data_IF_045867527720
#
_entry.id   IF_045867527720
#
_cell.length_a   1.000
_cell.length_b   1.000
_cell.length_c   1.000
_cell.angle_alpha   90.00
_cell.angle_beta   90.00
_cell.angle_gamma   90.00
#
_symmetry.space_group_name_H-M   'P 1'
#
loop_
_entity.id
_entity.type
_entity.pdbx_description
1 polymer ?
#
# COMPACT_ATOMS: atom_id res chain seq x y z
N UNK A 1 -43.14 8.91 25.23
CA UNK A 1 -41.67 9.92 25.00
C UNK A 1 -40.65 9.04 24.90
N UNK A 2 -39.83 7.72 25.58
CA UNK A 2 -39.44 7.72 25.38
C UNK A 2 -39.12 6.93 23.98
N UNK A 3 -40.23 5.81 23.02
CA UNK A 3 -39.99 5.63 21.74
C UNK A 3 -39.31 6.59 21.09
N UNK A 4 -39.60 7.66 20.69
CA UNK A 4 -39.09 8.46 19.51
C UNK A 4 -37.70 8.91 20.10
N UNK A 5 -37.21 9.43 21.01
CA UNK A 5 -34.94 9.06 21.24
C UNK A 5 -34.99 7.77 21.07
N UNK A 6 -35.78 6.80 21.11
CA UNK A 6 -34.90 5.78 21.04
C UNK A 6 -34.68 5.45 19.29
N UNK A 7 -35.92 5.71 18.02
CA UNK A 7 -35.82 5.85 16.94
C UNK A 7 -34.51 6.89 16.26
N UNK A 8 -34.75 8.00 16.63
CA UNK A 8 -33.78 8.79 16.62
C UNK A 8 -32.42 8.33 16.72
N UNK A 9 -31.56 7.51 17.83
CA UNK A 9 -30.89 7.05 18.80
C UNK A 9 -30.49 5.58 17.23
N UNK A 10 -31.23 5.12 17.29
CA UNK A 10 -30.70 3.96 16.25
C UNK A 10 -30.50 4.77 14.35
N UNK A 11 -31.30 5.52 14.17
CA UNK A 11 -31.04 6.29 13.17
C UNK A 11 -30.12 6.66 13.43
N UNK A 12 -29.06 7.86 14.18
CA UNK A 12 -28.08 8.22 14.09
C UNK A 12 -26.94 7.44 13.99
N UNK A 13 -26.96 6.06 14.50
CA UNK A 13 -26.11 4.64 15.12
C UNK A 13 -26.19 3.90 13.66
N UNK A 14 -27.28 3.93 12.74
CA UNK A 14 -27.03 3.49 11.53
C UNK A 14 -26.26 4.19 10.75
N UNK A 15 -26.39 5.78 10.82
CA UNK A 15 -25.94 6.52 9.60
C UNK A 15 -24.33 6.80 9.96
N UNK A 16 -23.51 6.73 11.24
CA UNK A 16 -22.50 6.35 11.86
C UNK A 16 -22.04 4.97 11.06
N UNK A 17 -22.53 3.88 11.18
CA UNK A 17 -21.84 2.82 10.76
C UNK A 17 -21.89 2.84 9.53
N UNK A 18 -23.00 3.24 8.68
CA UNK A 18 -22.76 3.48 7.14
C UNK A 18 -21.76 4.15 6.52
N UNK A 19 -21.12 5.25 7.59
CA UNK A 19 -20.17 6.43 6.92
C UNK A 19 -18.65 5.84 7.57
N UNK A 20 -18.70 4.93 8.44
CA UNK A 20 -17.21 4.32 9.15
C UNK A 20 -17.28 2.89 7.66
N UNK A 21 -18.17 2.39 6.81
CA UNK A 21 -18.02 1.55 5.94
C UNK A 21 -17.82 1.96 4.70
N UNK A 22 -18.22 3.01 4.36
CA UNK A 22 -18.03 3.89 3.58
C UNK A 22 -16.54 4.49 3.23
N UNK A 23 -16.41 5.06 4.55
CA UNK A 23 -14.90 5.08 4.86
C UNK A 23 -13.59 4.22 4.68
N UNK A 24 -14.08 3.03 5.35
CA UNK A 24 -13.42 1.99 5.05
C UNK A 24 -12.75 1.39 3.80
N UNK A 25 -14.60 1.45 2.93
CA UNK A 25 -14.35 0.90 1.70
C UNK A 25 -13.82 2.21 0.88
N UNK A 26 -13.85 3.04 0.96
CA UNK A 26 -13.20 4.07 0.10
C UNK A 26 -11.47 4.29 0.41
N UNK A 27 -10.62 3.91 1.56
CA UNK A 27 -9.67 3.70 1.83
C UNK A 27 -8.44 2.55 1.69
N UNK A 28 -9.43 1.52 1.56
CA UNK A 28 -9.17 0.17 1.29
C UNK A 28 -8.75 -0.63 2.70
N UNK A 29 -8.61 -1.70 2.53
CA UNK A 29 -7.76 -2.30 3.80
C UNK A 29 -6.05 -2.85 3.06
N UNK A 30 -5.50 -2.59 4.51
CA UNK A 30 -4.16 -2.85 4.84
C UNK A 30 -4.51 -4.30 5.58
N UNK A 31 -3.48 -5.86 4.77
CA UNK A 31 -2.99 -6.54 6.16
C UNK A 31 -1.55 -6.93 5.84
N UNK A 32 -0.98 -7.27 7.02
CA UNK A 32 0.51 -7.34 6.99
C UNK A 32 0.35 -9.38 6.77
N UNK A 33 1.52 -9.19 5.70
CA UNK A 33 1.76 -10.46 4.82
C UNK A 33 3.16 -10.69 5.84
N UNK A 34 3.53 -11.97 5.56
CA UNK A 34 5.12 -12.59 5.32
C UNK A 34 5.54 -12.99 3.82
N UNK A 35 6.54 -12.43 3.49
CA UNK A 35 7.02 -13.18 2.18
C UNK A 35 8.58 -13.64 2.60
N UNK A 36 9.05 -14.40 1.55
CA UNK A 36 10.42 -14.90 1.44
C UNK A 36 11.20 -14.34 -0.04
N UNK A 37 12.10 -13.55 0.50
CA UNK A 37 13.02 -12.99 -0.54
C UNK A 37 14.22 -13.56 -0.28
N UNK A 38 15.20 -14.52 -1.17
CA UNK A 38 16.36 -14.83 -1.18
C UNK A 38 16.60 -15.14 0.70
N UNK A 39 16.02 -16.45 0.64
CA UNK A 39 15.79 -16.86 1.86
C UNK A 39 15.12 -15.99 3.37
N UNK A 40 15.20 -14.77 3.03
CA UNK A 40 14.72 -13.98 4.58
C UNK A 40 13.34 -13.81 4.61
N UNK A 41 13.09 -13.94 5.68
CA UNK A 41 11.37 -13.55 5.42
C UNK A 41 11.03 -12.49 6.05
N UNK A 42 10.45 -11.48 5.25
CA UNK A 42 10.26 -9.64 5.42
C UNK A 42 8.34 -9.80 6.04
N UNK A 43 7.97 -8.85 6.67
CA UNK A 43 6.55 -8.95 6.95
C UNK A 43 6.38 -7.52 6.60
N UNK A 44 5.31 -8.10 5.38
CA UNK A 44 5.18 -6.88 4.34
C UNK A 44 3.53 -6.41 4.91
N UNK A 45 3.05 -4.89 4.42
CA UNK A 45 1.80 -4.73 4.11
C UNK A 45 1.77 -4.61 2.76
N UNK A 46 0.65 -5.66 2.44
CA UNK A 46 -0.05 -5.79 0.95
C UNK A 46 -1.17 -4.56 0.49
N UNK A 47 -0.49 -4.14 -0.26
CA UNK A 47 -1.97 -2.68 -0.93
C UNK A 47 -2.06 -3.50 -2.25
N UNK A 48 -3.32 -3.55 -2.89
CA UNK A 48 -3.98 -3.82 -4.09
C UNK A 48 -4.91 -2.81 -4.24
N UNK A 49 -5.62 -2.04 -3.78
CA UNK A 49 -6.63 -0.90 -4.40
C UNK A 49 -5.82 0.77 -4.95
N UNK A 50 -6.27 1.13 -5.34
CA UNK A 50 -6.26 2.17 -6.34
C UNK A 50 -5.75 3.23 -5.38
N UNK A 51 -6.38 3.52 -3.86
CA UNK A 51 -5.83 4.54 -3.31
C UNK A 51 -4.19 4.32 -2.47
N UNK A 52 -4.52 3.11 -2.33
CA UNK A 52 -2.99 2.69 -1.25
C UNK A 52 -2.41 2.05 -2.54
N UNK A 53 -2.30 2.07 -3.60
CA UNK A 53 -0.94 2.23 -4.87
C UNK A 53 -0.42 3.29 -5.01
N UNK A 54 -1.99 4.32 -4.75
CA UNK A 54 -0.85 5.59 -5.14
C UNK A 54 -0.11 6.16 -3.79
N UNK A 55 -0.43 5.70 -2.86
CA UNK A 55 -0.40 6.82 -1.71
C UNK A 55 1.45 5.77 -1.51
N UNK A 56 1.20 4.49 -1.45
CA UNK A 56 2.36 3.83 -1.36
C UNK A 56 3.00 4.27 0.28
N UNK A 57 4.30 4.35 0.08
CA UNK A 57 4.75 5.16 1.85
C UNK A 57 5.18 6.29 1.91
N UNK A 58 4.48 7.10 1.16
CA UNK A 58 4.29 8.68 1.25
C UNK A 58 3.80 8.50 2.87
N UNK A 59 4.46 9.72 3.43
CA UNK A 59 4.15 9.65 4.83
C UNK A 59 4.70 8.80 5.66
N UNK A 60 4.61 7.23 5.77
CA UNK A 60 5.31 6.41 6.57
C UNK A 60 6.42 6.76 7.72
N UNK A 61 6.64 6.62 8.48
CA UNK A 61 7.78 6.23 9.30
C UNK A 61 8.97 5.23 8.65
N UNK A 62 10.12 5.42 8.87
CA UNK A 62 10.95 4.48 8.52
C UNK A 62 10.67 3.15 8.80
N UNK A 63 10.59 2.25 7.88
CA UNK A 63 10.50 1.26 8.05
C UNK A 63 12.13 -0.04 8.95
N UNK A 64 11.36 -1.10 9.41
CA UNK A 64 12.81 -1.94 9.55
C UNK A 64 13.27 -2.75 8.64
N UNK A 65 14.15 -3.36 9.24
CA UNK A 65 15.36 -4.07 8.14
C UNK A 65 14.69 -5.89 7.61
N UNK A 66 13.30 -5.92 8.26
CA UNK A 66 12.37 -6.59 7.84
C UNK A 66 11.36 -6.34 7.74
N UNK A 67 10.87 -5.37 7.15
CA UNK A 67 9.25 -4.62 6.81
C UNK A 67 9.00 -4.50 5.80
N UNK A 68 8.64 -4.24 4.75
CA UNK A 68 8.04 -3.63 3.59
C UNK A 68 6.87 -3.50 3.30
N UNK A 69 6.57 -3.10 1.51
CA UNK A 69 5.38 -2.76 1.04
C UNK A 69 5.17 -3.93 -0.08
N UNK A 70 4.49 -4.85 -0.18
CA UNK A 70 3.73 -5.64 -1.15
C UNK A 70 3.01 -4.87 -2.41
N UNK A 71 3.13 -4.36 -3.38
CA UNK A 71 2.27 -3.88 -4.18
C UNK A 71 1.45 -5.17 -5.27
N UNK A 72 0.56 -5.16 -5.40
CA UNK A 72 -0.28 -5.88 -5.98
C UNK A 72 -1.13 -5.32 -6.97
N UNK A 73 -0.56 -5.70 -8.30
CA UNK A 73 -1.38 -5.05 -9.82
C UNK A 73 -1.89 -5.89 -10.27
N UNK A 74 -3.44 -5.51 -11.24
CA UNK A 74 -4.18 -6.32 -11.73
C UNK A 74 -3.66 -7.16 -12.89
N UNK A 75 -2.81 -5.83 -13.52
CA UNK A 75 -2.47 -6.61 -15.20
C UNK A 75 -0.29 -6.34 -14.54
N UNK A 76 0.04 -7.04 -15.74
CA UNK A 76 1.64 -6.72 -16.24
C UNK A 76 1.48 -5.68 -16.71
N UNK A 77 2.21 -4.63 -16.30
CA UNK A 77 3.17 -3.69 -17.36
C UNK A 77 3.95 -2.96 -16.29
N UNK A 78 4.79 -2.05 -16.82
CA UNK A 78 6.07 -1.27 -15.86
C UNK A 78 5.53 -0.33 -15.51
N UNK A 79 5.30 -0.52 -14.36
CA UNK A 79 4.72 0.24 -12.96
C UNK A 79 5.71 0.97 -12.32
N UNK A 80 6.27 2.42 -12.61
CA UNK A 80 6.98 3.16 -11.96
C UNK A 80 6.88 3.32 -11.00
N UNK A 81 8.01 3.77 -10.16
CA UNK A 81 7.77 4.39 -8.42
C UNK A 81 8.57 5.69 -8.53
N UNK A 82 7.99 6.40 -7.21
CA UNK A 82 8.87 7.92 -7.38
C UNK A 82 8.96 7.76 -5.63
N UNK A 83 9.69 8.98 -5.31
CA UNK A 83 10.35 9.03 -3.40
C UNK A 83 8.93 10.34 -2.95
N UNK A 84 7.99 10.20 -4.02
CA UNK A 84 6.76 11.75 -3.43
C UNK A 84 6.91 11.49 -1.84
N UNK A 85 7.29 12.62 -1.04
CA UNK A 85 6.83 12.84 0.51
C UNK A 85 7.40 11.41 1.15
N UNK A 86 8.12 11.05 0.59
CA UNK A 86 9.30 9.90 1.45
C UNK A 86 10.51 10.37 2.08
N UNK A 87 10.83 9.84 3.43
CA UNK A 87 11.66 10.63 4.59
C UNK A 87 12.62 9.95 4.99
N UNK A 88 12.96 8.58 4.09
CA UNK A 88 13.81 7.71 4.30
C UNK A 88 14.20 6.98 2.87
N UNK A 89 15.52 6.02 2.57
CA UNK A 89 16.02 5.33 1.50
C UNK A 89 15.12 4.04 1.74
N UNK A 90 14.60 3.63 0.44
CA UNK A 90 13.83 2.41 -0.19
C UNK A 90 14.93 1.48 -0.82
N UNK A 91 14.68 0.29 -0.98
CA UNK A 91 15.13 -0.61 -2.31
C UNK A 91 13.78 -0.45 -2.72
N UNK A 92 14.10 -0.87 -4.21
CA UNK A 92 12.77 -1.29 -4.93
C UNK A 92 12.83 -2.40 -5.93
N UNK A 93 11.94 -3.58 -5.42
CA UNK A 93 12.35 -4.83 -5.95
C UNK A 93 10.88 -5.15 -6.75
N UNK A 94 10.66 -5.24 -8.20
CA UNK A 94 9.69 -5.75 -9.74
C UNK A 94 9.83 -7.37 -9.57
N UNK A 95 8.79 -7.82 -9.56
CA UNK A 95 8.39 -9.10 -9.64
C UNK A 95 7.80 -9.01 -10.92
N UNK A 96 8.10 -10.28 -12.18
CA UNK A 96 7.02 -10.42 -12.70
C UNK A 96 5.92 -11.63 -12.48
N UNK A 97 5.51 -11.51 -13.67
CA UNK A 97 3.76 -12.79 -13.10
C UNK A 97 4.26 -13.91 -12.26
N UNK A 98 5.51 -14.68 -12.52
CA UNK A 98 5.63 -15.86 -11.82
C UNK A 98 5.88 -15.75 -10.18
N UNK A 99 6.26 -14.34 -9.83
CA UNK A 99 6.74 -13.55 -8.57
C UNK A 99 8.27 -14.05 -8.57
N UNK A 100 9.09 -13.96 -10.05
CA UNK A 100 10.62 -14.02 -10.06
C UNK A 100 11.07 -12.20 -10.13
N UNK A 101 12.42 -12.21 -9.33
CA UNK A 101 12.79 -10.49 -9.29
C UNK A 101 12.79 -10.37 -10.94
N UNK A 102 12.85 -9.62 -11.19
CA UNK A 102 12.92 -8.87 -12.53
C UNK A 102 13.51 -7.85 -12.98
N UNK A 103 14.31 -6.66 -11.96
CA UNK A 103 14.64 -5.76 -11.57
C UNK A 103 15.15 -5.06 -9.92
N UNK A 104 15.83 -4.74 -9.61
CA UNK A 104 16.25 -4.15 -8.38
C UNK A 104 16.86 -2.88 -8.54
N UNK A 105 16.08 -1.45 -7.46
CA UNK A 105 16.81 -0.63 -7.42
C UNK A 105 17.36 -0.30 -6.07
N UNK A 106 18.37 -0.02 -5.62
CA UNK A 106 18.86 -0.07 -4.23
C UNK A 106 18.96 1.05 -3.97
N UNK A 107 18.81 1.66 -2.52
CA UNK A 107 19.23 2.70 -1.71
C UNK A 107 18.63 3.63 -2.47
N UNK A 108 17.35 3.61 -2.89
CA UNK A 108 17.08 5.37 -3.35
C UNK A 108 16.12 6.21 -2.55
N UNK A 109 16.71 7.41 -2.93
CA UNK A 109 16.83 8.26 -1.40
C UNK A 109 15.77 9.00 -1.96
N UNK A 110 14.70 9.66 -0.72
CA UNK A 110 14.11 10.86 -1.21
C UNK A 110 14.25 12.07 -2.17
N UNK A 111 15.58 12.51 -2.13
CA UNK A 111 16.22 13.44 -2.76
C UNK A 111 15.91 13.12 -4.34
N UNK A 112 15.75 12.16 -4.69
CA UNK A 112 15.94 11.60 -6.53
C UNK A 112 13.93 12.00 -6.37
N UNK A 113 13.25 12.29 -5.81
CA UNK A 113 11.99 12.98 -6.14
C UNK A 113 12.40 14.27 -7.22
N UNK A 114 11.52 14.72 -8.43
CA UNK A 114 10.36 13.88 -8.86
C UNK A 114 10.96 12.30 -10.02
N UNK A 115 11.91 12.18 -9.92
CA UNK A 115 12.65 10.91 -10.80
C UNK A 115 11.66 9.85 -10.41
N UNK A 116 10.79 9.02 -11.56
CA UNK A 116 10.57 7.73 -11.44
C UNK A 116 11.08 6.66 -12.20
N UNK A 117 11.45 6.02 -11.32
CA UNK A 117 12.22 4.34 -11.43
C UNK A 117 10.78 3.77 -12.10
N UNK A 118 11.64 2.50 -13.14
CA UNK A 118 11.13 1.72 -14.11
C UNK A 118 11.95 0.34 -14.05
N UNK A 119 10.54 -0.54 -14.38
CA UNK A 119 11.97 -1.86 -14.53
C UNK A 119 11.95 -1.90 -15.84
N UNK A 120 12.80 -3.42 -16.08
CA UNK A 120 13.43 -3.22 -17.57
C UNK A 120 12.04 -3.89 -18.49
N UNK A 121 11.70 -4.51 -17.64
CA UNK A 121 10.36 -5.83 -18.16
C UNK A 121 8.68 -5.53 -17.48
N UNK A 122 7.75 -5.95 -18.13
CA UNK A 122 6.58 -6.18 -16.85
C UNK A 122 7.06 -6.44 -16.01
N UNK A 123 6.26 -5.72 -14.54
CA UNK A 123 5.90 -6.26 -13.24
C UNK A 123 4.09 -6.45 -12.81
N UNK A 124 4.00 -7.42 -11.97
CA UNK A 124 2.68 -7.85 -11.57
C UNK A 124 2.82 -7.46 -9.89
#
# INVERSE_FOLDING_TARGET
>A
MSFIKSKKFLAIFAFILIFVVIVVVLHGFTFKSKVIVDGKTLTVEVVETKYLLEKGLSGHKPLLSDEGMFFVFQAPQKYGFWMKDMTFPIDIIWLDSNYKISHIENNIKPETYPKVFYPETDSK
#
